data_IF_702983066312
#
_entry.id   IF_702983066312
#
_cell.length_a   1.000
_cell.length_b   1.000
_cell.length_c   1.000
_cell.angle_alpha   90.00
_cell.angle_beta   90.00
_cell.angle_gamma   90.00
#
_symmetry.space_group_name_H-M   'P 1'
#
loop_
_entity.id
_entity.type
_entity.pdbx_description
1 polymer ?
#
# COMPACT_ATOMS: atom_id res chain seq x y z
N UNK A 1 -29.20 1.62 -2.82
CA UNK A 1 -27.87 1.36 -3.56
C UNK A 1 -26.76 1.13 -2.62
N UNK A 2 -26.21 0.19 -2.27
CA UNK A 2 -25.03 -0.07 -1.26
C UNK A 2 -23.95 0.10 -2.26
N UNK A 3 -23.20 1.85 -1.37
CA UNK A 3 -21.43 1.86 -2.30
C UNK A 3 -20.80 0.86 -1.82
N UNK A 4 -20.60 0.02 -2.47
CA UNK A 4 -19.46 -1.12 -2.43
C UNK A 4 -17.95 -0.63 -2.53
N UNK A 5 -17.35 -0.33 -1.50
CA UNK A 5 -15.97 0.33 -1.18
C UNK A 5 -15.02 -1.06 -0.67
N UNK A 6 -13.90 -0.89 -1.95
CA UNK A 6 -13.09 -2.01 -1.76
C UNK A 6 -12.19 -1.71 -2.97
N UNK A 7 -10.66 -2.09 -2.39
CA UNK A 7 -9.47 -1.76 -2.91
C UNK A 7 -8.94 -3.20 -3.16
N UNK A 8 -8.18 -2.97 -4.42
CA UNK A 8 -7.55 -4.30 -5.02
C UNK A 8 -6.31 -3.69 -5.69
N UNK A 9 -5.38 -4.56 -5.43
CA UNK A 9 -3.98 -4.20 -6.09
C UNK A 9 -3.83 -4.93 -7.35
N UNK A 10 -3.22 -4.14 -8.37
CA UNK A 10 -2.93 -4.38 -9.69
C UNK A 10 -1.54 -4.63 -10.08
N UNK A 11 -1.14 -5.90 -10.03
CA UNK A 11 0.43 -6.28 -10.31
C UNK A 11 0.34 -5.88 -11.52
N UNK A 12 -0.20 -5.57 -12.76
CA UNK A 12 0.21 -5.23 -13.85
C UNK A 12 0.98 -3.74 -14.15
N UNK A 13 0.86 -3.01 -13.29
CA UNK A 13 0.70 -1.67 -13.34
C UNK A 13 1.30 -1.18 -11.23
N UNK A 14 1.33 -1.99 -10.39
CA UNK A 14 1.91 -1.87 -9.30
C UNK A 14 1.23 -0.98 -9.00
N UNK A 15 -0.28 -0.57 -8.43
CA UNK A 15 -0.82 -0.03 -8.36
C UNK A 15 -2.32 -0.17 -7.00
N UNK A 16 -2.75 0.47 -6.52
CA UNK A 16 -4.19 0.11 -5.79
C UNK A 16 -5.26 1.11 -6.07
N UNK A 17 -6.02 0.19 -6.48
CA UNK A 17 -7.20 0.66 -7.02
C UNK A 17 -8.25 1.23 -6.19
N UNK A 18 -8.81 1.70 -5.67
CA UNK A 18 -9.79 1.72 -4.82
C UNK A 18 -11.21 2.19 -5.81
N UNK A 19 -12.21 1.58 -5.70
CA UNK A 19 -13.42 1.86 -6.18
C UNK A 19 -14.65 1.77 -4.98
N UNK A 20 -15.13 3.07 -5.05
CA UNK A 20 -15.92 4.15 -4.23
C UNK A 20 -17.58 4.03 -5.18
N UNK A 21 -18.47 3.67 -4.90
CA UNK A 21 -19.29 3.36 -5.43
C UNK A 21 -19.53 3.28 -7.15
N UNK A 22 -20.42 3.90 -7.97
CA UNK A 22 -20.14 3.05 -9.24
C UNK A 22 -19.31 3.83 -10.40
N UNK A 23 -18.93 5.05 -10.06
CA UNK A 23 -17.27 5.85 -10.87
C UNK A 23 -16.58 6.36 -10.36
N UNK A 24 -16.41 6.19 -8.81
CA UNK A 24 -15.26 6.85 -8.65
C UNK A 24 -14.05 5.67 -8.04
N UNK A 25 -13.03 6.35 -9.22
CA UNK A 25 -11.62 5.12 -8.95
C UNK A 25 -10.79 5.72 -8.43
N UNK A 26 -9.59 5.75 -7.03
CA UNK A 26 -8.82 6.09 -7.09
C UNK A 26 -7.84 5.23 -7.12
N UNK A 27 -6.40 5.89 -7.86
CA UNK A 27 -5.30 5.04 -7.92
C UNK A 27 -4.01 5.51 -7.45
N UNK A 28 -3.82 4.35 -6.51
CA UNK A 28 -2.66 4.80 -5.28
C UNK A 28 -1.21 3.80 -6.17
N UNK A 29 -0.74 4.78 -6.87
CA UNK A 29 0.93 4.21 -7.55
C UNK A 29 1.96 3.89 -6.31
N UNK A 30 1.86 2.61 -6.15
CA UNK A 30 3.21 1.50 -5.22
C UNK A 30 4.62 1.53 -5.57
N UNK A 31 4.94 1.79 -6.63
CA UNK A 31 6.29 2.47 -7.30
C UNK A 31 6.74 3.24 -6.70
N UNK A 32 5.44 4.52 -6.81
CA UNK A 32 6.06 5.93 -6.17
C UNK A 32 6.11 5.98 -4.74
N UNK A 33 5.06 5.30 -3.95
CA UNK A 33 5.12 5.72 -2.75
C UNK A 33 6.00 4.75 -2.04
N UNK A 34 6.92 3.46 -2.42
CA UNK A 34 7.54 2.75 -1.87
C UNK A 34 9.04 3.39 -2.19
N UNK A 35 9.30 4.33 -3.29
CA UNK A 35 10.20 4.77 -3.44
C UNK A 35 10.93 5.97 -2.29
N UNK A 36 9.61 6.39 -1.29
CA UNK A 36 9.74 7.56 -0.55
C UNK A 36 10.25 6.59 0.71
N UNK A 37 10.32 5.12 1.14
CA UNK A 37 10.64 4.51 2.16
C UNK A 37 12.17 3.88 1.96
N UNK A 38 12.94 4.12 3.06
CA UNK A 38 14.17 3.73 2.70
C UNK A 38 14.34 2.62 3.55
N UNK A 39 14.96 1.27 3.13
CA UNK A 39 15.30 -0.12 3.24
C UNK A 39 16.87 0.13 3.60
N UNK A 40 16.83 -0.72 4.98
CA UNK A 40 18.06 -1.29 5.83
C UNK A 40 18.65 -2.50 4.88
N UNK A 41 17.67 -2.68 4.64
CA UNK A 41 17.32 -4.52 3.98
C UNK A 41 16.81 -4.63 2.54
N UNK A 42 17.44 -4.28 1.18
CA UNK A 42 16.64 -4.08 0.33
C UNK A 42 15.33 -5.35 0.06
N UNK A 43 15.47 -6.16 1.10
CA UNK A 43 14.59 -7.15 0.86
C UNK A 43 13.58 -6.75 1.62
N UNK A 44 13.30 -5.87 2.47
CA UNK A 44 12.57 -5.58 3.22
C UNK A 44 11.26 -5.20 2.24
N UNK A 45 11.67 -4.65 1.00
CA UNK A 45 10.41 -4.47 -0.08
C UNK A 45 9.65 -5.03 0.34
N UNK A 46 9.51 -6.64 0.39
CA UNK A 46 9.14 -7.26 0.09
C UNK A 46 7.35 -7.76 1.16
N UNK A 47 8.12 -6.54 2.47
CA UNK A 47 6.84 -6.14 3.65
C UNK A 47 5.64 -5.41 2.30
N UNK A 48 6.22 -4.21 1.86
CA UNK A 48 5.65 -3.72 1.23
C UNK A 48 4.73 -3.74 -0.17
N UNK A 49 4.86 -4.99 -0.65
CA UNK A 49 4.04 -6.22 -1.94
C UNK A 49 3.45 -6.54 -1.09
N UNK A 50 3.69 -6.91 0.18
CA UNK A 50 2.90 -8.17 0.98
C UNK A 50 1.72 -7.56 1.39
N UNK A 51 2.04 -5.89 1.81
CA UNK A 51 0.95 -5.37 2.77
C UNK A 51 -0.17 -4.92 1.39
N UNK A 52 0.39 -4.36 0.43
CA UNK A 52 -0.37 -4.19 -0.72
C UNK A 52 -1.15 -4.90 -1.18
N UNK A 53 -0.69 -6.52 -1.57
CA UNK A 53 -1.75 -7.24 -2.14
C UNK A 53 -2.95 -7.97 -1.05
N UNK A 54 -2.23 -7.95 0.28
CA UNK A 54 -3.34 -8.98 1.14
C UNK A 54 -3.81 -7.80 1.64
N UNK A 55 -3.22 -7.05 2.17
CA UNK A 55 -4.35 -5.43 2.99
C UNK A 55 -4.35 -3.81 2.27
N UNK A 56 -4.60 -4.03 1.15
CA UNK A 56 -4.56 -2.76 0.52
C UNK A 56 -5.13 -1.67 1.22
N UNK A 57 -6.06 -1.62 1.92
CA UNK A 57 -6.45 -0.42 2.37
C UNK A 57 -5.67 -0.19 3.78
N UNK A 58 -4.82 -1.65 4.17
CA UNK A 58 -3.70 -1.12 5.27
C UNK A 58 -2.37 -0.01 4.48
N UNK A 59 -2.22 -0.56 3.38
CA UNK A 59 -1.10 -0.13 2.44
C UNK A 59 -1.37 1.35 2.51
N UNK A 60 -2.34 1.68 2.02
CA UNK A 60 -3.05 3.52 1.87
C UNK A 60 -2.91 3.93 2.97
N UNK A 61 -3.82 3.12 4.16
CA UNK A 61 -3.74 3.86 5.47
C UNK A 61 -2.17 4.81 5.62
N UNK A 62 -1.19 3.69 5.80
CA UNK A 62 -0.10 4.07 5.95
C UNK A 62 0.80 5.07 4.57
N UNK A 63 0.27 4.30 3.95
CA UNK A 63 0.96 5.77 2.88
C UNK A 63 0.12 6.88 2.92
N UNK A 64 -0.57 7.21 3.73
CA UNK A 64 -1.43 9.02 4.07
C UNK A 64 -0.83 9.06 5.14
N UNK A 65 0.11 8.49 6.12
CA UNK A 65 0.84 8.94 7.23
C UNK A 65 1.93 9.62 7.34
N UNK A 66 1.99 10.40 7.85
CA UNK A 66 3.47 11.69 8.05
C UNK A 66 4.73 10.33 7.89
N UNK A 67 4.57 9.28 9.14
CA UNK A 67 5.83 8.58 8.90
C UNK A 67 5.51 7.16 7.95
N UNK A 68 4.64 7.12 7.97
CA UNK A 68 4.03 5.99 6.56
C UNK A 68 3.97 5.16 6.56
N UNK A 69 4.87 4.45 5.51
CA UNK A 69 5.31 3.05 5.08
C UNK A 69 6.22 2.71 5.51
N UNK A 70 7.29 4.00 6.38
CA UNK A 70 8.58 3.66 6.68
C UNK A 70 8.41 2.89 8.32
N UNK A 71 7.86 3.73 8.85
CA UNK A 71 7.39 3.04 10.57
C UNK A 71 6.53 1.85 10.22
N UNK A 72 5.84 1.49 9.12
CA UNK A 72 5.75 -0.15 9.08
C UNK A 72 7.14 -0.98 8.27
N UNK A 73 7.57 -0.38 7.80
CA UNK A 73 9.06 -1.18 7.46
C UNK A 73 10.00 -1.56 8.38
N UNK A 74 10.08 -0.32 9.60
CA UNK A 74 10.55 -0.44 10.70
C UNK A 74 9.92 -1.87 11.97
N UNK A 75 8.71 -1.47 12.09
CA UNK A 75 7.81 -2.50 12.70
C UNK A 75 7.80 -3.99 12.38
N UNK A 76 8.19 -4.09 10.59
CA UNK A 76 8.18 -5.31 10.49
C UNK A 76 9.42 -5.50 11.02
N UNK A 77 10.96 -4.90 10.53
CA UNK A 77 11.94 -5.65 11.14
C UNK A 77 12.52 -5.60 12.32
N UNK A 78 11.24 -5.23 12.97
CA UNK A 78 11.31 -5.59 14.65
C UNK A 78 11.13 -6.96 14.60
N UNK A 79 10.29 -7.74 14.24
CA UNK A 79 9.53 -9.17 14.44
C UNK A 79 10.12 -10.04 13.66
N UNK A 80 11.46 -9.31 13.29
CA UNK A 80 12.22 -10.49 12.15
C UNK A 80 13.63 -10.97 12.70
#
# INVERSE_FOLDING_TARGET
MNNIYFAIYNPATDSIEIFAGEKLKIIFNCTRLNNNVYLENPLDIAYLHWLAREEPFNYIYFALQPDGLQEYVEAMNVFN
#
